data_IF_442395086453
#
_entry.id   IF_442395086453
#
_cell.length_a   1.000
_cell.length_b   1.000
_cell.length_c   1.000
_cell.angle_alpha   90.00
_cell.angle_beta   90.00
_cell.angle_gamma   90.00
#
_symmetry.space_group_name_H-M   'P 1'
#
loop_
_entity.id
_entity.type
_entity.pdbx_description
1 polymer ?
#
# COMPACT_ATOMS: atom_id res chain seq x y z
N UNK A 1 -24.79 2.18 -9.64
CA UNK A 1 -25.16 0.97 -8.43
C UNK A 1 -24.68 1.41 -7.50
N UNK A 2 -25.93 1.57 -6.34
CA UNK A 2 -25.66 2.37 -5.23
C UNK A 2 -25.22 1.45 -4.23
N UNK A 3 -24.39 1.90 -3.64
CA UNK A 3 -22.84 1.08 -2.61
C UNK A 3 -23.46 2.27 -1.22
N UNK A 4 -23.30 1.31 -0.36
CA UNK A 4 -23.95 2.17 1.39
C UNK A 4 -22.25 1.65 2.59
N UNK A 5 -21.52 0.52 1.75
CA UNK A 5 -20.19 0.50 2.14
C UNK A 5 -19.22 -0.30 1.26
N UNK A 6 -17.85 0.16 2.08
CA UNK A 6 -16.96 -0.40 1.64
C UNK A 6 -16.01 -1.19 2.12
N UNK A 7 -15.98 -2.47 1.71
CA UNK A 7 -14.90 -3.83 2.72
C UNK A 7 -13.69 -3.77 2.02
N UNK A 8 -13.07 -3.23 3.69
CA UNK A 8 -11.28 -3.55 3.82
C UNK A 8 -10.96 -4.54 3.73
N UNK A 9 -10.12 -4.71 3.55
CA UNK A 9 -9.39 -6.47 3.93
C UNK A 9 -7.70 -6.02 4.28
N UNK A 10 -7.27 -6.73 5.26
CA UNK A 10 -5.95 -6.61 5.37
C UNK A 10 -5.35 -8.07 5.71
N UNK A 11 -3.61 -8.53 5.53
CA UNK A 11 -3.42 -9.39 5.51
C UNK A 11 -2.42 -9.49 6.57
N UNK A 12 -1.08 -9.61 6.44
CA UNK A 12 0.00 -9.45 7.72
C UNK A 12 -0.90 -9.35 9.11
N UNK A 13 -1.30 -8.39 9.43
CA UNK A 13 -2.05 -7.80 10.46
C UNK A 13 -2.49 -9.16 10.94
N UNK A 14 -3.71 -9.91 10.70
CA UNK A 14 -4.25 -11.21 10.50
C UNK A 14 -3.58 -12.42 11.55
N UNK A 15 -2.32 -12.17 11.10
CA UNK A 15 -1.31 -13.40 11.90
C UNK A 15 -0.64 -12.83 12.86
N UNK A 16 -0.54 -11.67 13.52
CA UNK A 16 -0.44 -10.96 14.62
C UNK A 16 -1.02 -11.44 15.56
N UNK A 17 -0.32 -11.51 17.05
CA UNK A 17 -1.44 -11.53 18.31
C UNK A 17 -2.05 -10.71 18.44
N UNK A 18 -3.41 -11.07 19.61
CA UNK A 18 -4.37 -10.07 19.24
C UNK A 18 -3.90 -8.73 20.02
N UNK A 19 -3.05 -8.32 20.78
CA UNK A 19 -3.09 -7.04 21.33
C UNK A 19 -2.32 -5.90 20.23
N UNK A 20 -1.20 -6.58 19.60
CA UNK A 20 -0.63 -6.47 18.29
C UNK A 20 -1.71 -5.72 17.35
N UNK A 21 -2.24 -7.47 16.71
CA UNK A 21 -3.39 -6.71 15.89
C UNK A 21 -4.44 -5.63 16.06
N UNK A 22 -4.93 -5.66 17.73
CA UNK A 22 -5.64 -4.44 17.83
C UNK A 22 -4.94 -2.78 17.49
N UNK A 23 -3.45 -2.87 18.09
CA UNK A 23 -3.20 -1.51 17.58
C UNK A 23 -2.86 -1.58 16.34
N UNK A 24 -2.54 -2.26 15.51
CA UNK A 24 -2.50 -2.09 14.12
C UNK A 24 -3.52 -1.74 13.41
N UNK A 25 -4.39 -2.43 13.72
CA UNK A 25 -6.20 -2.16 13.07
C UNK A 25 -6.47 -0.80 13.49
N UNK A 26 -6.37 -0.25 14.49
CA UNK A 26 -6.47 1.13 15.08
C UNK A 26 -5.41 1.62 14.03
N UNK A 27 -4.08 1.62 14.31
CA UNK A 27 -3.62 2.51 13.27
C UNK A 27 -4.06 2.50 11.95
N UNK A 28 -4.55 1.26 11.09
CA UNK A 28 -5.11 1.42 9.88
C UNK A 28 -6.59 2.73 9.65
N UNK A 29 -6.99 2.01 10.73
CA UNK A 29 -8.48 2.90 10.51
C UNK A 29 -7.89 4.51 10.88
N UNK A 30 -7.06 4.91 11.88
CA UNK A 30 -6.73 6.33 11.92
C UNK A 30 -6.07 6.73 10.46
N UNK A 31 -5.11 5.73 9.51
CA UNK A 31 -4.13 6.43 8.38
C UNK A 31 -5.98 6.17 7.33
N UNK A 32 -6.78 5.07 7.34
CA UNK A 32 -8.12 5.19 6.35
C UNK A 32 -9.00 6.66 6.99
N UNK A 33 -8.94 6.91 7.99
CA UNK A 33 -9.88 8.56 8.15
C UNK A 33 -9.55 10.03 7.96
N UNK A 34 -7.93 9.90 7.84
CA UNK A 34 -7.12 10.57 7.38
C UNK A 34 -6.59 10.97 5.96
N UNK A 35 -6.78 9.74 4.99
CA UNK A 35 -6.99 9.63 3.87
C UNK A 35 -8.75 9.77 2.82
N UNK A 36 -9.78 9.60 3.87
CA UNK A 36 -11.04 9.41 3.24
C UNK A 36 -11.52 10.12 4.23
N UNK A 37 -12.81 10.71 4.16
CA UNK A 37 -13.99 11.63 4.65
C UNK A 37 -14.97 10.57 4.82
N UNK A 38 -15.30 9.26 5.77
CA UNK A 38 -16.01 8.60 6.37
C UNK A 38 -16.00 8.38 7.88
N UNK A 39 -17.14 6.82 8.07
CA UNK A 39 -16.80 6.82 9.33
C UNK A 39 -16.69 5.01 9.48
N UNK A 40 -16.05 5.06 10.35
CA UNK A 40 -15.20 3.41 10.05
C UNK A 40 -15.97 2.39 11.54
N UNK A 41 -15.91 1.85 10.70
CA UNK A 41 -16.37 0.43 11.63
C UNK A 41 -15.20 -0.71 11.85
N UNK A 42 -14.78 -1.54 12.46
CA UNK A 42 -14.31 -3.19 12.22
C UNK A 42 -14.71 -3.99 13.26
N UNK A 43 -15.14 -4.93 12.73
CA UNK A 43 -15.53 -6.43 13.15
C UNK A 43 -14.64 -7.89 12.54
N UNK A 44 -14.30 -8.60 13.56
CA UNK A 44 -14.14 -10.08 12.47
C UNK A 44 -13.38 -9.94 11.50
N UNK A 45 -11.93 -8.58 11.90
CA UNK A 45 -10.60 -9.07 10.50
C UNK A 45 -11.37 -8.39 9.41
N UNK A 46 -12.42 -7.34 9.46
CA UNK A 46 -12.59 -6.36 8.53
C UNK A 46 -12.73 -5.19 8.80
N UNK A 47 -12.47 -4.45 8.32
CA UNK A 47 -12.69 -2.58 8.14
C UNK A 47 -14.01 -2.46 7.23
N UNK A 48 -15.08 -2.09 7.91
CA UNK A 48 -15.95 -1.38 7.01
C UNK A 48 -15.97 0.21 6.80
N UNK A 49 -15.94 0.87 5.76
CA UNK A 49 -15.92 2.65 5.21
C UNK A 49 -17.22 2.62 4.94
N UNK A 50 -17.79 3.84 5.58
CA UNK A 50 -18.87 4.45 5.48
C UNK A 50 -18.74 5.71 4.36
N UNK A 51 -18.58 6.18 3.19
CA UNK A 51 -17.45 6.79 2.89
C UNK A 51 -19.16 7.97 2.77
N UNK A 52 -18.49 9.57 2.51
CA UNK A 52 -19.09 10.34 1.83
C UNK A 52 -19.34 10.38 0.62
N UNK A 53 -17.91 10.02 0.23
CA UNK A 53 -18.06 10.03 -1.50
C UNK A 53 -17.46 8.74 -2.16
N UNK A 54 -17.98 7.30 -2.26
CA UNK A 54 -17.37 6.05 -3.25
C UNK A 54 -15.99 6.22 -4.05
N UNK A 55 -16.64 7.29 -5.23
CA UNK A 55 -15.64 7.83 -5.98
C UNK A 55 -14.06 7.95 -5.31
N UNK A 56 -14.00 8.78 -4.58
CA UNK A 56 -13.08 9.45 -4.09
C UNK A 56 -12.78 8.39 -2.85
N UNK A 57 -13.29 7.42 -1.95
CA UNK A 57 -12.90 6.19 -1.08
C UNK A 57 -12.03 5.90 -2.05
N UNK A 58 -12.80 4.63 -2.92
CA UNK A 58 -11.65 4.03 -3.67
C UNK A 58 -10.47 3.93 -4.64
N UNK A 59 -10.38 5.85 -4.87
CA UNK A 59 -9.37 6.30 -5.16
C UNK A 59 -7.87 6.01 -3.98
N UNK A 60 -8.57 6.73 -2.99
CA UNK A 60 -7.35 7.23 -2.13
C UNK A 60 -7.02 5.87 -0.90
N UNK A 61 -8.07 4.55 -1.07
CA UNK A 61 -7.92 2.91 -0.51
C UNK A 61 -6.74 2.69 -1.26
N UNK A 62 -6.73 2.72 -2.36
CA UNK A 62 -5.29 2.33 -3.15
C UNK A 62 -4.34 3.22 -2.52
N UNK A 63 -3.99 4.49 -1.92
CA UNK A 63 -2.82 4.95 -1.02
C UNK A 63 -2.99 4.71 -0.37
N UNK A 64 -3.16 4.02 0.46
CA UNK A 64 -3.30 3.92 2.28
C UNK A 64 -2.77 2.01 3.04
N UNK A 65 -1.41 1.90 2.96
CA UNK A 65 -0.58 0.89 3.21
C UNK A 65 -1.56 0.33 4.53
N UNK A 66 -1.14 -1.55 4.08
CA UNK A 66 -2.27 -2.11 5.18
C UNK A 66 -2.95 -2.43 4.62
N UNK A 67 -4.34 -1.95 3.31
CA UNK A 67 -5.26 -2.48 3.06
C UNK A 67 -4.89 -3.56 1.73
N UNK A 68 -5.06 -4.61 1.71
CA UNK A 68 -4.80 -5.52 1.01
C UNK A 68 -5.93 -5.90 -0.30
N UNK A 69 -6.46 -5.61 -0.02
CA UNK A 69 -7.86 -5.85 -0.99
C UNK A 69 -9.04 -4.88 -0.16
N UNK A 70 -9.62 -4.43 -0.95
CA UNK A 70 -11.41 -3.36 -0.93
C UNK A 70 -12.64 -4.02 -1.96
N UNK A 71 -13.78 -4.01 -1.22
CA UNK A 71 -15.05 -3.93 -2.33
C UNK A 71 -15.98 -3.12 -1.67
N UNK A 72 -16.46 -2.36 -2.84
CA UNK A 72 -17.75 -1.60 -2.76
C UNK A 72 -19.27 -2.99 -2.18
N UNK A 73 -20.01 -2.69 -1.36
CA UNK A 73 -20.50 -3.39 -1.35
C UNK A 73 -22.04 -2.89 -1.13
N UNK A 74 -22.87 -3.41 -1.04
CA UNK A 74 -24.03 -3.54 -0.26
C UNK A 74 -24.79 -4.45 1.08
N UNK A 75 -25.05 -3.50 1.98
CA UNK A 75 -25.53 -4.55 3.54
C UNK A 75 -26.77 -4.59 3.54
N UNK A 76 -26.91 -5.70 4.19
CA UNK A 76 -28.86 -6.42 4.41
C UNK A 76 -28.24 -7.15 5.81
N UNK A 77 -29.27 -7.36 5.80
CA UNK A 77 -29.54 -8.43 7.41
C UNK A 77 -29.12 -10.00 6.72
N UNK A 78 -29.16 -10.85 7.68
CA UNK A 78 -27.97 -12.00 7.40
C UNK A 78 -28.88 -13.18 7.31
N UNK A 79 -30.53 -12.97 7.00
CA UNK A 79 -31.53 -14.06 6.57
C UNK A 79 -31.80 -14.44 5.08
N UNK A 80 -32.30 -14.97 5.11
CA UNK A 80 -32.52 -14.94 3.54
C UNK A 80 -33.48 -14.69 2.47
N UNK A 81 -34.80 -13.88 3.35
CA UNK A 81 -35.62 -13.15 2.74
C UNK A 81 -35.15 -11.56 2.32
N UNK A 82 -34.30 -11.16 3.76
CA UNK A 82 -33.75 -9.93 2.99
C UNK A 82 -32.35 -10.09 2.23
N UNK A 83 -31.26 -11.43 2.22
CA UNK A 83 -30.26 -11.42 1.60
C UNK A 83 -30.92 -11.68 -0.32
N UNK A 84 -32.14 -12.45 -0.34
CA UNK A 84 -32.82 -12.51 -1.61
C UNK A 84 -33.32 -10.99 -2.23
N UNK A 85 -33.96 -10.42 -1.42
CA UNK A 85 -34.38 -9.11 -1.62
C UNK A 85 -33.28 -8.24 -2.09
N UNK A 86 -32.30 -7.85 -1.42
CA UNK A 86 -31.13 -7.05 -1.87
C UNK A 86 -30.35 -7.56 -3.08
N UNK A 87 -30.29 -8.82 -3.01
CA UNK A 87 -29.54 -9.53 -4.15
C UNK A 87 -30.25 -9.64 -5.59
N UNK A 88 -31.44 -9.67 -5.48
CA UNK A 88 -32.66 -9.20 -6.78
C UNK A 88 -32.17 -7.78 -7.32
N UNK A 89 -32.25 -6.94 -6.03
CA UNK A 89 -31.68 -5.60 -6.54
C UNK A 89 -30.74 -5.30 -6.99
N UNK A 90 -29.69 -5.94 -6.71
CA UNK A 90 -28.28 -5.76 -6.94
C UNK A 90 -28.38 -6.37 -8.02
N UNK A 91 -28.36 -7.42 -8.27
CA UNK A 91 -28.79 -8.30 -9.81
C UNK A 91 -29.15 -7.24 -10.82
N UNK A 92 -30.31 -6.53 -10.73
CA UNK A 92 -30.69 -5.68 -12.11
C UNK A 92 -29.81 -5.02 -11.60
N UNK A 93 -29.27 -4.28 -11.11
CA UNK A 93 -28.26 -2.97 -11.36
C UNK A 93 -27.07 -3.80 -11.98
N UNK A 94 -26.45 -5.19 -11.94
CA UNK A 94 -25.67 -5.52 -12.30
C UNK A 94 -25.99 -5.80 -13.91
N UNK A 95 -27.17 -5.94 -14.32
CA UNK A 95 -28.00 -6.46 -15.80
C UNK A 95 -28.05 -4.44 -16.78
N UNK A 96 -28.26 -3.99 -15.87
CA UNK A 96 -28.27 -2.17 -15.99
C UNK A 96 -26.86 -1.91 -16.35
N UNK A 97 -25.89 -1.97 -15.57
CA UNK A 97 -24.66 -1.60 -15.88
C UNK A 97 -23.60 -2.39 -16.60
N UNK A 98 -24.22 -3.73 -17.71
CA UNK A 98 -23.91 -4.57 -18.60
C UNK A 98 -23.25 -5.58 -17.82
N UNK A 99 -23.01 -5.45 -16.63
CA UNK A 99 -22.19 -6.94 -16.13
C UNK A 99 -22.66 -8.30 -15.71
N UNK A 100 -23.70 -8.35 -16.34
CA UNK A 100 -24.67 -9.78 -16.10
C UNK A 100 -25.66 -9.91 -17.09
N UNK A 101 -25.76 -10.77 -18.09
CA UNK A 101 -26.58 -11.21 -18.82
C UNK A 101 -26.90 -12.61 -19.26
N UNK A 102 -27.88 -13.02 -20.44
CA UNK A 102 -28.33 -14.65 -20.57
C UNK A 102 -27.22 -15.37 -20.50
N UNK A 103 -26.03 -15.10 -20.89
CA UNK A 103 -24.99 -16.52 -21.60
C UNK A 103 -24.17 -16.02 -20.86
N UNK A 104 -24.12 -14.93 -19.59
CA UNK A 104 -23.09 -14.43 -18.94
C UNK A 104 -22.53 -15.88 -17.67
N UNK A 105 -21.57 -16.75 -18.04
CA UNK A 105 -21.32 -17.56 -16.94
C UNK A 105 -21.18 -17.30 -15.39
N UNK A 106 -21.62 -17.12 -14.51
CA UNK A 106 -21.50 -16.91 -13.15
C UNK A 106 -21.51 -17.87 -11.93
N UNK A 107 -21.12 -17.47 -10.59
CA UNK A 107 -20.96 -18.17 -9.51
C UNK A 107 -20.93 -17.44 -8.55
N UNK A 108 -21.33 -17.98 -7.77
CA UNK A 108 -21.81 -17.13 -6.30
C UNK A 108 -20.82 -17.77 -5.19
N UNK A 109 -19.93 -16.95 -4.60
CA UNK A 109 -19.18 -17.15 -3.76
C UNK A 109 -19.62 -17.06 -1.97
N UNK A 110 -19.86 -17.68 -1.53
CA UNK A 110 -21.01 -17.02 -0.12
C UNK A 110 -19.37 -17.50 0.79
N UNK A 111 -19.16 -16.81 2.22
CA UNK A 111 -18.82 -16.91 3.10
C UNK A 111 -19.36 -16.32 4.00
N UNK A 112 -19.47 -17.46 5.44
CA UNK A 112 -19.77 -17.56 6.55
C UNK A 112 -19.27 -16.98 7.55
N UNK A 113 -19.32 -16.17 8.90
CA UNK A 113 -18.62 -16.32 9.89
C UNK A 113 -19.96 -16.10 11.36
N UNK A 114 -19.68 -16.53 12.10
CA UNK A 114 -20.77 -16.90 13.21
C UNK A 114 -21.58 -18.01 12.72
N UNK A 115 -22.61 -17.69 13.99
CA UNK A 115 -23.76 -19.35 14.27
C UNK A 115 -25.20 -18.60 13.52
N UNK A 116 -25.34 -19.46 12.50
CA UNK A 116 -26.26 -19.71 11.85
C UNK A 116 -27.12 -20.54 10.98
N UNK A 117 -28.19 -21.20 10.92
CA UNK A 117 -28.97 -22.41 10.43
C UNK A 117 -28.91 -22.94 8.91
N UNK A 118 -28.42 -22.37 8.32
CA UNK A 118 -27.28 -22.59 7.89
C UNK A 118 -26.41 -22.73 6.94
N UNK A 119 -25.49 -23.49 5.85
CA UNK A 119 -24.11 -23.49 5.69
C UNK A 119 -24.15 -22.19 4.33
N UNK A 120 -22.49 -22.26 4.21
CA UNK A 120 -22.30 -21.27 3.20
C UNK A 120 -22.67 -21.79 2.03
N UNK A 121 -22.71 -23.07 1.72
CA UNK A 121 -22.56 -23.62 0.76
C UNK A 121 -24.68 -23.65 0.32
N UNK A 122 -25.22 -23.82 1.31
CA UNK A 122 -27.03 -23.38 1.07
C UNK A 122 -26.86 -22.45 0.66
N UNK A 123 -26.55 -21.32 1.28
CA UNK A 123 -26.97 -20.27 1.22
C UNK A 123 -25.83 -19.50 -0.51
N UNK A 124 -25.01 -20.39 -0.62
CA UNK A 124 -24.65 -19.92 -1.82
C UNK A 124 -25.56 -20.85 -3.29
N UNK A 125 -25.82 -21.50 -2.92
CA UNK A 125 -26.86 -22.59 -3.93
C UNK A 125 -28.37 -21.60 -3.95
N UNK A 126 -28.90 -20.86 -2.62
CA UNK A 126 -30.46 -20.30 -2.97
C UNK A 126 -30.24 -19.25 -3.47
N UNK A 127 -28.98 -18.08 -3.23
CA UNK A 127 -28.77 -17.36 -3.88
C UNK A 127 -28.28 -17.45 -5.44
N UNK A 128 -27.34 -18.50 -5.68
CA UNK A 128 -27.93 -19.06 -7.34
C UNK A 128 -29.16 -19.14 -8.12
N UNK A 129 -29.84 -19.86 -6.71
CA UNK A 129 -31.22 -19.86 -8.06
C UNK A 129 -31.88 -18.27 -8.02
N UNK A 130 -31.92 -17.26 -7.02
CA UNK A 130 -32.06 -16.05 -6.71
C UNK A 130 -31.79 -15.43 -8.53
N UNK A 131 -30.63 -15.58 -8.55
CA UNK A 131 -30.03 -15.08 -9.96
C UNK A 131 -30.52 -15.82 -11.17
N UNK A 132 -30.17 -16.91 -11.02
CA UNK A 132 -30.58 -17.61 -12.56
C UNK A 132 -32.10 -16.95 -12.64
N UNK A 133 -33.19 -17.32 -11.53
CA UNK A 133 -34.57 -16.96 -11.92
C UNK A 133 -34.69 -15.94 -12.61
N UNK A 134 -33.66 -14.73 -12.40
CA UNK A 134 -34.06 -13.63 -12.49
C UNK A 134 -33.67 -12.59 -13.37
N UNK A 135 -32.24 -13.71 -14.30
CA UNK A 135 -31.61 -12.99 -15.24
C UNK A 135 -31.64 -14.63 -16.42
N UNK A 136 -31.76 -15.58 -16.03
CA UNK A 136 -31.78 -17.08 -16.85
C UNK A 136 -30.08 -17.18 -17.37
N UNK A 137 -29.40 -16.74 -16.42
CA UNK A 137 -27.34 -17.01 -16.93
C UNK A 137 -27.41 -18.39 -16.17
N UNK A 138 -26.08 -18.82 -17.16
CA UNK A 138 -25.71 -20.45 -16.54
C UNK A 138 -24.68 -20.41 -15.44
N UNK A 139 -24.85 -21.26 -14.58
CA UNK A 139 -24.00 -21.57 -13.36
C UNK A 139 -22.90 -22.17 -13.68
N UNK A 140 -21.47 -21.32 -13.43
CA UNK A 140 -20.08 -22.11 -13.97
C UNK A 140 -19.19 -21.90 -12.73
N UNK A 141 -19.18 -23.25 -11.76
CA UNK A 141 -18.51 -22.67 -10.25
C UNK A 141 -16.80 -22.79 -10.48
N UNK A 142 -16.45 -23.39 -11.92
CA UNK A 142 -15.50 -24.25 -12.38
C UNK A 142 -14.19 -22.62 -12.67
N UNK A 143 -14.87 -22.04 -13.90
CA UNK A 143 -14.54 -21.15 -14.92
C UNK A 143 -15.61 -19.58 -15.28
N UNK A 144 -16.31 -19.35 -14.03
CA UNK A 144 -17.16 -17.82 -14.26
C UNK A 144 -16.59 -17.10 -14.26
N UNK A 145 -17.53 -16.18 -15.82
CA UNK A 145 -17.19 -14.79 -15.70
C UNK A 145 -17.41 -13.46 -15.16
N UNK A 146 -18.15 -13.71 -14.05
CA UNK A 146 -18.84 -13.30 -12.85
C UNK A 146 -18.84 -13.82 -11.24
N UNK A 147 -18.26 -13.22 -10.59
CA UNK A 147 -18.37 -13.85 -9.23
C UNK A 147 -18.77 -12.71 -8.35
N UNK A 148 -20.31 -13.42 -7.73
CA UNK A 148 -20.89 -12.46 -6.66
C UNK A 148 -20.10 -13.40 -5.59
N UNK A 149 -20.00 -12.00 -4.56
CA UNK A 149 -19.84 -12.68 -3.40
C UNK A 149 -20.74 -12.28 -2.33
N UNK A 150 -21.25 -13.49 -1.55
CA UNK A 150 -22.20 -12.66 -0.08
C UNK A 150 -21.45 -13.39 0.74
N UNK A 151 -20.77 -12.36 1.80
CA UNK A 151 -19.99 -12.37 3.20
C UNK A 151 -21.57 -12.27 4.24
N UNK A 152 -21.73 -13.38 4.87
CA UNK A 152 -22.53 -13.10 6.20
C UNK A 152 -21.83 -13.10 7.34
N UNK A 153 -22.31 -12.48 7.82
CA UNK A 153 -21.44 -12.23 9.34
C UNK A 153 -22.30 -11.87 10.86
N UNK A 154 -22.60 -12.62 11.42
CA UNK A 154 -23.74 -12.39 12.53
C UNK A 154 -24.82 -12.51 11.83
N UNK A 155 -25.98 -11.39 12.32
CA UNK A 155 -26.91 -10.46 12.07
C UNK A 155 -26.69 -9.52 10.75
N UNK A 156 -25.61 -9.56 10.00
CA UNK A 156 -25.17 -8.69 8.29
C UNK A 156 -25.16 -9.49 7.81
N UNK A 157 -25.43 -9.13 6.37
CA UNK A 157 -24.58 -9.69 5.30
C UNK A 157 -24.15 -8.58 3.94
N UNK A 158 -23.39 -9.41 3.21
CA UNK A 158 -22.67 -8.20 2.48
C UNK A 158 -23.04 -8.58 0.90
N UNK A 159 -22.95 -7.74 -0.16
CA UNK A 159 -23.50 -8.29 -1.72
C UNK A 159 -22.00 -7.03 -2.81
N UNK A 160 -21.25 -8.08 -3.10
CA UNK A 160 -20.42 -7.58 -3.91
C UNK A 160 -19.89 -8.27 -4.87
N UNK A 161 -19.36 -7.46 -6.42
CA UNK A 161 -18.77 -8.51 -7.27
C UNK A 161 -17.74 -8.26 -7.44
N UNK A 162 -16.58 -6.67 -7.10
CA UNK A 162 -15.85 -6.79 -7.33
C UNK A 162 -14.66 -6.76 -6.14
N UNK A 163 -13.32 -7.19 -6.21
CA UNK A 163 -12.35 -6.91 -5.62
C UNK A 163 -10.92 -6.26 -5.86
N UNK A 164 -10.75 -5.08 -5.20
CA UNK A 164 -10.44 -4.16 -5.83
C UNK A 164 -9.08 -4.56 -5.05
N UNK A 165 -7.55 -4.72 -5.48
CA UNK A 165 -6.54 -5.10 -4.98
C UNK A 165 -6.00 -3.01 -4.38
N UNK A 166 -5.74 -3.62 -3.26
CA UNK A 166 -4.64 -2.24 -2.42
C UNK A 166 -3.25 -2.61 -2.52
N UNK A 167 -2.67 -1.45 -1.91
CA UNK A 167 -1.12 -1.68 -1.86
C UNK A 167 -0.77 -2.18 -0.73
N UNK A 168 -1.71 -3.20 -0.02
CA UNK A 168 -0.88 -4.08 0.75
C UNK A 168 0.22 -3.53 2.22
N UNK A 169 0.60 -4.40 2.58
CA UNK A 169 2.02 -4.42 3.54
C UNK A 169 1.51 -4.20 4.94
N UNK A 170 1.63 -2.93 5.57
CA UNK A 170 1.89 -2.96 7.13
C UNK A 170 1.14 -1.29 7.23
N UNK A 171 0.32 -0.94 8.20
CA UNK A 171 -0.05 0.58 8.12
C UNK A 171 1.15 1.29 9.00
N UNK A 172 0.93 2.26 7.78
CA UNK A 172 2.11 3.56 8.09
C UNK A 172 2.36 4.09 9.36
N UNK A 173 3.69 3.99 10.18
CA UNK A 173 3.62 4.53 11.42
C UNK A 173 3.60 3.30 12.60
N UNK A 174 3.78 1.68 12.06
CA UNK A 174 3.60 0.97 12.83
C UNK A 174 4.89 0.48 13.18
N UNK A 175 5.70 0.70 12.75
CA UNK A 175 7.30 0.17 12.70
C UNK A 175 8.22 1.46 12.97
N UNK A 176 8.07 2.35 13.52
CA UNK A 176 8.80 3.41 13.64
C UNK A 176 9.04 4.14 13.32
N UNK A 177 10.59 4.84 12.71
CA UNK A 177 10.86 6.22 11.69
C UNK A 177 12.38 5.37 11.52
N UNK A 178 12.48 6.06 9.84
CA UNK A 178 14.07 5.53 9.51
C UNK A 178 14.02 7.29 8.74
N UNK A 179 15.54 7.17 8.36
CA UNK A 179 16.09 8.31 7.50
C UNK A 179 16.46 8.17 6.44
N UNK A 180 16.01 8.04 5.22
CA UNK A 180 15.68 7.96 3.64
C UNK A 180 16.90 8.65 3.37
N UNK A 181 18.23 8.19 2.91
CA UNK A 181 19.26 9.22 1.69
C UNK A 181 18.18 8.86 0.87
N UNK A 182 17.95 10.72 -0.06
CA UNK A 182 17.09 10.71 -1.47
C UNK A 182 17.63 11.61 -1.91
N UNK A 183 18.12 11.16 -3.24
CA UNK A 183 18.65 11.60 -4.16
C UNK A 183 17.92 11.75 -5.62
N UNK A 184 18.05 13.02 -6.36
CA UNK A 184 17.17 12.79 -7.73
C UNK A 184 16.54 11.65 -8.88
N UNK A 185 17.40 10.45 -8.37
CA UNK A 185 17.00 9.03 -9.31
C UNK A 185 16.10 8.73 -8.60
N UNK A 186 15.79 7.77 -9.64
CA UNK A 186 14.43 6.18 -9.23
C UNK A 186 14.82 5.97 -8.08
N UNK A 187 15.92 5.33 -7.79
CA UNK A 187 16.26 4.43 -6.53
C UNK A 187 15.63 4.84 -5.12
N UNK A 188 16.13 5.82 -4.85
CA UNK A 188 15.86 6.24 -3.51
C UNK A 188 14.38 6.78 -3.09
N UNK A 189 13.36 7.20 -4.02
CA UNK A 189 12.15 7.42 -3.74
C UNK A 189 11.47 5.53 -4.11
N UNK A 190 11.98 4.77 -4.56
CA UNK A 190 11.59 3.77 -4.44
C UNK A 190 11.77 2.77 -2.99
N UNK A 191 13.26 3.02 -2.63
CA UNK A 191 13.17 2.65 -0.95
C UNK A 191 12.39 3.14 -0.39
N UNK A 192 12.20 4.12 0.02
CA UNK A 192 11.26 4.94 0.77
C UNK A 192 9.85 4.67 0.52
N UNK A 193 9.31 4.46 -0.80
CA UNK A 193 7.96 3.73 -0.90
C UNK A 193 8.16 2.29 -0.22
N UNK A 194 8.70 1.50 -0.66
CA UNK A 194 8.94 -0.17 0.31
C UNK A 194 8.87 0.53 1.89
N UNK A 195 9.58 0.97 2.22
CA UNK A 195 9.84 1.16 3.38
C UNK A 195 8.48 1.47 4.84
N UNK A 196 7.71 2.57 3.84
CA UNK A 196 6.38 3.64 4.15
C UNK A 196 5.51 2.05 4.04
N UNK A 197 5.72 1.14 3.05
CA UNK A 197 4.71 -0.05 2.71
C UNK A 197 5.20 -0.90 4.21
N UNK A 198 6.30 -0.80 4.30
CA UNK A 198 6.73 -1.81 5.60
C UNK A 198 5.97 -1.32 7.22
N UNK A 199 5.35 0.00 6.81
CA UNK A 199 5.09 1.08 7.96
C UNK A 199 5.91 2.00 8.67
N UNK A 200 7.02 1.89 8.04
CA UNK A 200 8.46 2.80 8.91
C UNK A 200 7.68 4.16 8.66
N UNK A 201 7.61 5.66 8.97
CA UNK A 201 8.06 6.47 8.91
C UNK A 201 8.95 7.25 8.38
N UNK A 202 8.96 8.29 7.51
CA UNK A 202 9.83 8.48 6.83
C UNK A 202 10.45 9.70 7.34
N UNK A 203 11.89 10.34 7.79
CA UNK A 203 12.95 11.15 7.59
C UNK A 203 13.31 11.05 6.02
N UNK A 204 13.44 12.00 5.40
CA UNK A 204 13.60 12.25 4.08
C UNK A 204 14.91 13.24 4.45
N UNK A 205 16.02 12.50 3.96
CA UNK A 205 17.12 13.11 4.05
C UNK A 205 18.00 13.20 2.53
N UNK A 206 18.12 14.98 2.20
CA UNK A 206 18.87 15.01 0.75
C UNK A 206 20.35 15.74 1.18
N UNK A 207 21.22 15.64 0.85
CA UNK A 207 22.58 16.11 0.84
C UNK A 207 22.41 16.49 -0.15
N UNK A 208 22.56 17.94 -0.15
CA UNK A 208 23.06 19.08 -0.84
C UNK A 208 24.28 19.31 -1.74
N UNK A 209 24.85 18.66 -2.69
CA UNK A 209 26.28 18.56 -3.39
C UNK A 209 26.64 20.07 -4.25
N UNK A 210 26.34 21.14 -3.95
CA UNK A 210 26.19 22.54 -4.84
C UNK A 210 27.67 22.62 -4.21
N UNK A 211 28.70 23.18 -4.67
CA UNK A 211 28.67 23.37 -6.65
C UNK A 211 28.33 21.64 -8.02
N UNK A 212 28.60 21.08 -7.16
CA UNK A 212 29.01 20.12 -8.30
C UNK A 212 27.27 20.06 -8.64
N UNK A 213 26.31 19.94 -8.16
CA UNK A 213 25.13 19.61 -8.06
C UNK A 213 24.09 20.76 -8.84
N UNK A 214 23.33 21.17 -10.07
CA UNK A 214 22.37 22.08 -10.34
C UNK A 214 21.19 22.22 -9.33
N UNK A 215 20.60 24.18 -9.59
CA UNK A 215 19.65 24.19 -8.66
C UNK A 215 18.01 23.37 -8.54
N UNK A 216 18.17 22.78 -9.85
CA UNK A 216 16.75 21.81 -10.17
C UNK A 216 16.87 20.52 -9.26
N UNK A 217 17.63 19.95 -8.66
CA UNK A 217 18.06 18.99 -7.60
C UNK A 217 16.98 18.84 -6.39
N UNK A 218 16.86 20.37 -6.33
CA UNK A 218 15.78 21.06 -4.94
C UNK A 218 13.98 20.51 -4.97
N UNK A 219 14.39 21.01 -6.21
CA UNK A 219 12.85 21.03 -6.87
C UNK A 219 12.24 19.64 -7.18
N UNK A 220 13.47 18.66 -7.57
CA UNK A 220 13.36 17.59 -8.17
C UNK A 220 12.90 16.54 -6.63
N UNK A 221 13.68 17.03 -5.45
CA UNK A 221 13.46 16.15 -4.25
C UNK A 221 12.37 16.41 -3.71
N UNK A 222 11.60 17.97 -3.66
CA UNK A 222 10.37 18.60 -3.61
C UNK A 222 9.19 17.29 -3.83
N UNK A 223 9.05 17.40 -4.94
CA UNK A 223 8.42 16.53 -6.16
C UNK A 223 8.10 14.96 -5.67
N UNK A 224 9.77 14.94 -5.15
CA UNK A 224 9.57 13.08 -5.33
C UNK A 224 8.68 13.08 -3.95
N UNK A 225 9.12 13.91 -2.93
CA UNK A 225 9.01 13.69 -1.38
C UNK A 225 6.91 13.92 -1.71
N UNK A 226 6.60 15.31 -2.38
CA UNK A 226 5.14 15.22 -2.38
C UNK A 226 4.45 13.97 -3.10
N UNK A 227 5.05 13.57 -3.65
CA UNK A 227 4.47 12.54 -4.84
C UNK A 227 4.03 11.43 -3.63
N UNK A 228 5.54 10.89 -2.38
CA UNK A 228 5.38 9.86 -1.42
C UNK A 228 4.22 10.27 -0.32
N UNK A 229 4.21 11.66 -0.19
CA UNK A 229 3.33 12.13 0.66
C UNK A 229 1.52 11.48 0.06
N UNK A 230 1.11 11.28 -0.63
CA UNK A 230 0.24 10.96 -0.98
C UNK A 230 -0.08 9.78 -0.10
N UNK A 231 0.52 8.67 -0.36
CA UNK A 231 0.46 7.63 0.81
C UNK A 231 0.94 7.85 1.95
N UNK A 232 1.42 8.99 2.62
CA UNK A 232 1.79 9.47 3.61
C UNK A 232 0.33 10.19 4.43
N UNK A 233 -1.00 10.12 4.05
CA UNK A 233 -1.76 10.81 4.70
C UNK A 233 -1.74 10.89 6.00
N UNK A 234 -1.78 11.91 6.78
CA UNK A 234 -1.97 11.93 8.32
C UNK A 234 -0.60 11.72 9.11
N UNK A 235 0.25 11.56 8.35
CA UNK A 235 1.89 10.76 8.67
C UNK A 235 2.82 11.71 7.80
N UNK A 236 2.90 12.96 8.31
CA UNK A 236 4.19 14.11 7.52
C UNK A 236 5.75 13.36 7.36
N UNK A 237 5.98 13.25 6.08
CA UNK A 237 7.38 13.09 5.54
C UNK A 237 8.07 14.13 5.95
N UNK A 238 9.24 13.97 7.41
CA UNK A 238 9.55 15.03 7.70
C UNK A 238 10.95 15.56 6.88
N UNK A 239 10.68 16.50 5.89
CA UNK A 239 12.49 16.84 4.64
C UNK A 239 13.65 17.67 5.54
N UNK A 240 14.58 16.96 5.20
CA UNK A 240 15.73 17.43 5.66
C UNK A 240 16.95 17.85 4.92
N UNK A 241 17.30 18.77 4.49
CA UNK A 241 18.91 19.30 3.61
C UNK A 241 20.01 19.94 4.23
N UNK A 242 20.99 18.87 4.07
CA UNK A 242 22.20 18.95 4.34
C UNK A 242 23.53 19.56 3.64
N UNK A 243 23.96 20.56 3.31
CA UNK A 243 25.04 20.94 3.19
C UNK A 243 26.07 20.16 2.67
N UNK A 244 26.55 19.50 1.55
CA UNK A 244 27.45 17.96 1.68
C UNK A 244 28.45 18.70 0.66
N UNK A 245 28.29 19.77 -0.18
CA UNK A 245 29.63 20.59 -1.15
C UNK A 245 31.30 20.37 -0.69
N UNK A 246 31.10 21.09 0.46
CA UNK A 246 32.25 20.78 1.18
C UNK A 246 32.67 19.89 1.19
N UNK A 247 32.39 18.60 2.24
CA UNK A 247 32.70 17.65 2.58
C UNK A 247 33.29 16.66 1.33
N UNK A 248 32.53 17.03 0.41
CA UNK A 248 33.06 16.71 -1.02
C UNK A 248 33.65 16.75 -2.06
N UNK A 249 34.08 17.94 -1.64
CA UNK A 249 35.11 18.75 -2.30
C UNK A 249 36.71 18.62 -1.64
N UNK A 250 36.45 18.23 0.08
CA UNK A 250 37.50 17.46 0.53
C UNK A 250 37.97 16.46 0.51
N UNK A 251 36.96 15.49 0.10
CA UNK A 251 36.96 13.58 -0.16
C UNK A 251 37.71 13.74 -1.56
N UNK A 252 37.47 15.25 -2.48
CA UNK A 252 38.46 15.31 -3.92
C UNK A 252 39.68 14.81 -3.78
N UNK A 253 40.13 16.38 -3.03
CA UNK A 253 41.45 16.97 -2.96
C UNK A 253 42.32 15.73 -1.74
N UNK A 254 41.73 15.20 -1.16
CA UNK A 254 42.69 14.41 0.24
C UNK A 254 42.73 12.71 -0.21
N UNK A 255 41.42 12.46 -1.43
CA UNK A 255 41.64 10.59 -1.50
C UNK A 255 41.77 10.44 -2.91
N UNK A 256 42.64 9.35 -3.16
CA UNK A 256 42.62 8.57 -4.34
C UNK A 256 41.02 8.99 -5.00
N UNK A 257 41.60 9.03 -6.16
CA UNK A 257 39.84 9.14 -7.37
C UNK A 257 38.99 8.08 -7.44
N UNK A 258 39.22 6.92 -7.12
CA UNK A 258 38.70 5.93 -6.81
C UNK A 258 38.03 5.15 -5.45
N UNK A 259 38.38 6.14 -4.41
CA UNK A 259 37.57 6.12 -3.24
C UNK A 259 36.86 7.09 -2.91
N UNK A 260 36.66 8.30 -4.02
CA UNK A 260 35.81 9.38 -3.69
C UNK A 260 34.23 9.19 -3.29
N UNK A 261 33.77 8.27 -4.76
CA UNK A 261 32.37 7.36 -4.21
C UNK A 261 32.19 6.82 -2.80
N UNK A 262 33.41 6.17 -2.46
CA UNK A 262 32.92 4.90 -0.85
C UNK A 262 33.10 6.62 -0.04
N UNK A 263 33.55 7.48 -0.02
CA UNK A 263 33.70 8.17 1.00
C UNK A 263 32.69 9.05 0.97
N UNK A 264 32.16 9.50 -0.03
CA UNK A 264 31.24 10.44 0.01
C UNK A 264 30.16 9.32 0.60
N UNK A 265 29.80 8.04 0.23
CA UNK A 265 28.44 7.37 0.53
C UNK A 265 28.46 7.16 2.05
N UNK A 266 30.01 7.39 2.76
CA UNK A 266 30.18 6.95 3.70
C UNK A 266 30.03 7.87 5.05
N UNK A 267 30.47 9.29 4.79
CA UNK A 267 30.09 10.24 5.26
C UNK A 267 28.64 10.62 5.14
N UNK A 268 28.18 10.65 3.80
CA UNK A 268 26.06 10.63 4.29
C UNK A 268 25.84 9.27 5.24
N UNK A 269 26.10 8.09 5.39
CA UNK A 269 25.55 7.53 6.34
C UNK A 269 25.68 7.85 7.64
N UNK A 270 27.20 8.81 8.07
CA UNK A 270 27.41 9.44 9.40
C UNK A 270 26.77 10.30 9.91
N UNK A 271 25.85 11.63 8.65
CA UNK A 271 24.94 12.46 8.73
C UNK A 271 24.06 11.88 9.34
N UNK A 272 23.63 10.70 8.04
CA UNK A 272 22.08 10.26 8.38
C UNK A 272 22.00 9.86 10.08
N UNK A 273 23.38 8.96 10.42
CA UNK A 273 22.99 8.34 11.87
C UNK A 273 23.03 9.44 12.57
N UNK A 274 23.39 10.96 12.62
CA UNK A 274 23.58 11.67 13.99
C UNK A 274 22.09 12.36 13.63
N UNK A 275 21.45 12.04 12.16
CA UNK A 275 20.04 12.86 12.09
C UNK A 275 19.18 12.11 12.62
N UNK A 276 19.62 10.74 12.81
CA UNK A 276 18.47 9.27 12.96
C UNK A 276 18.23 9.76 14.93
N UNK A 277 19.59 9.91 15.50
CA UNK A 277 19.50 9.55 16.81
C UNK A 277 19.29 11.09 17.64
N UNK A 278 18.77 12.38 16.43
CA UNK A 278 18.24 13.36 16.63
C UNK A 278 16.83 13.28 17.06
N UNK A 279 16.40 12.36 16.40
CA UNK A 279 14.63 12.15 15.61
C UNK A 279 14.22 11.41 15.93
N UNK A 280 14.62 10.05 16.10
CA UNK A 280 14.48 9.17 17.52
C UNK A 280 14.47 8.19 16.18
N UNK A 281 14.74 7.63 15.12
CA UNK A 281 14.88 7.02 13.98
C UNK A 281 15.75 5.62 14.24
N UNK A 282 15.16 4.85 13.80
CA UNK A 282 15.90 3.03 14.62
C UNK A 282 16.63 2.66 13.37
N UNK A 283 16.93 3.08 12.18
CA UNK A 283 17.84 2.62 11.24
C UNK A 283 18.00 4.06 9.83
N UNK A 284 18.89 3.59 9.20
CA UNK A 284 19.13 4.53 7.81
C UNK A 284 18.68 3.61 6.78
N UNK A 285 18.20 4.10 5.28
CA UNK A 285 18.14 3.54 4.21
C UNK A 285 18.48 3.80 3.10
N UNK A 286 18.47 3.30 1.79
CA UNK A 286 19.39 3.72 1.43
C UNK A 286 19.14 3.04 -0.40
N UNK A 287 18.70 3.70 -1.26
CA UNK A 287 18.45 2.90 -2.75
C UNK A 287 19.77 1.57 -3.53
N UNK A 288 20.56 0.99 -2.19
CA UNK A 288 21.68 0.28 -2.86
C UNK A 288 20.96 -0.82 -4.11
N UNK A 289 21.33 -1.21 -4.59
CA UNK A 289 21.25 -2.27 -5.26
C UNK A 289 22.79 -3.76 -6.07
N UNK A 290 23.31 -4.01 -5.61
CA UNK A 290 24.38 -4.72 -6.15
C UNK A 290 24.75 -5.25 -7.29
N UNK A 291 25.34 -4.33 -7.06
CA UNK A 291 26.23 -4.86 -9.05
C UNK A 291 25.60 -3.24 -10.20
N UNK A 292 24.84 -2.44 -9.50
CA UNK A 292 24.82 -1.79 -10.04
C UNK A 292 25.49 -0.16 -10.94
N UNK A 293 26.54 0.22 -9.46
CA UNK A 293 26.99 0.89 -10.11
C UNK A 293 28.38 0.48 -9.36
N UNK A 294 29.86 1.09 -9.41
CA UNK A 294 31.27 0.79 -8.64
C UNK A 294 31.17 0.69 -7.27
N UNK A 295 30.51 1.53 -6.23
CA UNK A 295 29.70 1.76 -5.03
C UNK A 295 29.39 0.95 -4.48
N UNK A 296 28.91 0.02 -5.44
CA UNK A 296 27.55 -1.08 -4.77
C UNK A 296 28.01 -2.59 -5.12
N UNK A 297 29.43 -2.47 -5.45
CA UNK A 297 29.62 -3.87 -5.24
C UNK A 297 29.62 -4.21 -3.58
N UNK A 298 29.87 -5.55 -3.42
CA UNK A 298 29.89 -6.05 -2.04
C UNK A 298 31.00 -5.67 -0.98
N UNK A 299 32.51 -5.66 -1.69
CA UNK A 299 33.35 -4.86 -1.24
C UNK A 299 33.01 -3.64 -0.57
N UNK A 300 32.80 -2.75 -1.72
CA UNK A 300 32.39 -1.06 -1.82
C UNK A 300 31.06 -0.93 -0.22
N UNK A 301 29.84 -1.52 -0.68
CA UNK A 301 29.41 -1.68 0.58
C UNK A 301 29.56 -1.67 1.85
N UNK A 302 30.33 -3.26 2.33
CA UNK A 302 30.91 -3.18 3.29
C UNK A 302 31.70 -1.60 4.00
N UNK A 303 32.69 -1.30 2.79
CA UNK A 303 33.31 0.00 3.45
C UNK A 303 32.55 1.02 3.88
N UNK A 304 31.93 1.35 2.72
CA UNK A 304 30.90 2.62 3.08
C UNK A 304 30.28 2.99 4.22
N UNK A 305 29.74 1.21 4.71
CA UNK A 305 29.31 1.22 6.30
C UNK A 305 30.09 1.03 7.30
N UNK A 306 31.15 1.18 7.00
CA UNK A 306 32.30 1.34 8.37
C UNK A 306 32.50 2.65 8.84
N UNK A 307 32.16 2.29 10.19
CA UNK A 307 32.08 3.16 11.38
C UNK A 307 30.46 3.88 11.57
N UNK A 308 29.31 2.95 11.03
CA UNK A 308 28.12 3.38 11.65
C UNK A 308 27.83 2.19 12.47
N UNK A 309 26.92 2.60 13.83
CA UNK A 309 26.53 1.80 14.89
C UNK A 309 25.42 1.71 14.31
N UNK A 310 24.49 1.79 13.49
CA UNK A 310 23.05 2.20 13.06
C UNK A 310 23.08 1.19 11.67
N UNK A 311 21.52 0.16 12.01
CA UNK A 311 21.50 -0.78 10.96
C UNK A 311 21.19 0.55 9.58
N UNK A 312 21.59 -0.43 8.24
CA UNK A 312 21.37 0.45 7.15
C UNK A 312 20.63 -0.46 6.24
N UNK A 313 19.48 -0.37 5.80
CA UNK A 313 18.74 -0.91 5.33
C UNK A 313 18.62 -0.44 4.01
N UNK A 314 18.62 -1.54 2.98
CA UNK A 314 18.74 -1.44 1.42
C UNK A 314 17.61 -2.59 0.78
N UNK A 315 16.41 -1.83 1.13
CA UNK A 315 15.41 -2.52 0.14
C UNK A 315 15.32 -2.70 -1.34
N UNK A 316 16.54 -2.64 -1.98
CA UNK A 316 16.51 -3.24 -3.46
C UNK A 316 17.66 -3.97 -3.96
N UNK A 317 18.58 -4.34 -2.72
CA UNK A 317 19.37 -5.05 -2.82
C UNK A 317 19.55 -5.89 -3.60
N UNK A 318 18.44 -6.29 -3.85
CA UNK A 318 18.32 -7.86 -4.95
C UNK A 318 17.28 -7.50 -6.49
N UNK A 319 16.97 -6.15 -6.24
CA UNK A 319 16.38 -5.63 -7.44
C UNK A 319 17.48 -4.91 -8.31
N UNK A 320 16.89 -5.47 -9.94
CA UNK A 320 17.37 -5.26 -10.93
C UNK A 320 16.91 -3.67 -11.35
N UNK A 321 17.29 -2.89 -12.26
CA UNK A 321 16.72 -1.79 -12.87
C UNK A 321 15.19 -1.38 -12.97
N UNK A 322 15.05 -2.59 -13.91
CA UNK A 322 13.66 -2.89 -14.89
C UNK A 322 12.46 -2.91 -13.42
N UNK A 323 12.81 -4.10 -12.39
CA UNK A 323 12.05 -4.19 -11.45
C UNK A 323 11.84 -2.86 -10.35
N UNK A 324 12.56 -1.94 -10.74
CA UNK A 324 12.95 -1.06 -10.01
C UNK A 324 11.77 0.11 -10.49
N UNK A 325 12.02 0.24 -11.87
CA UNK A 325 11.34 1.47 -12.98
C UNK A 325 10.33 0.61 -12.34
N UNK A 326 9.53 -0.66 -12.66
CA UNK A 326 8.12 -1.21 -12.58
C UNK A 326 7.42 -0.82 -10.93
N UNK A 327 8.04 -0.51 -9.84
CA UNK A 327 7.78 -0.62 -8.91
C UNK A 327 7.60 1.23 -8.93
N UNK A 328 8.50 1.70 -9.20
CA UNK A 328 8.17 3.73 -9.58
C UNK A 328 7.14 4.15 -10.41
N UNK A 329 6.33 3.16 -11.23
CA UNK A 329 5.57 3.51 -12.01
C UNK A 329 4.09 3.12 -11.54
N UNK A 330 4.54 1.99 -10.62
CA UNK A 330 3.26 1.65 -9.38
C UNK A 330 2.36 2.77 -8.84
N UNK A 331 3.40 3.83 -8.41
CA UNK A 331 3.50 4.63 -7.20
C UNK A 331 3.20 6.29 -8.03
N UNK A 332 3.71 5.99 -9.32
CA UNK A 332 3.50 7.25 -10.06
C UNK A 332 2.48 7.67 -11.26
N UNK A 333 1.99 6.37 -11.57
CA UNK A 333 0.91 6.58 -12.66
C UNK A 333 -0.38 6.26 -11.75
N UNK A 334 -1.28 7.28 -12.04
CA UNK A 334 -2.60 7.04 -11.48
C UNK A 334 -3.22 5.57 -12.27
N UNK A 335 -3.15 4.51 -11.45
CA UNK A 335 -3.60 3.38 -11.68
C UNK A 335 -4.37 2.77 -12.47
N UNK A 336 -5.37 3.92 -12.49
CA UNK A 336 -6.63 3.51 -13.26
C UNK A 336 -6.87 3.64 -14.91
N UNK A 337 -5.58 3.87 -15.78
CA UNK A 337 -5.63 4.15 -17.11
C UNK A 337 -5.01 3.12 -17.62
N UNK A 338 -4.12 2.27 -16.94
CA UNK A 338 -3.23 1.46 -18.02
C UNK A 338 -3.70 -0.44 -18.20
N UNK A 339 -4.75 -0.59 -17.17
CA UNK A 339 -5.77 -2.32 -17.12
C UNK A 339 -6.35 -2.12 -18.27
N UNK A 340 -7.31 -0.69 -19.25
CA UNK A 340 -8.27 -0.91 -20.09
C UNK A 340 -7.93 -1.70 -21.66
#
# INVERSE_FOLDING_TARGET
MNYDVVIARYGEIGLKSSKVRARFERKLVKNIKAAIDCEVDRNQGRIYIFPKNYGECLENLNKVFGVVSYSPAVSTYGNYEDIEKTLGEYVDNLVDDGFIGKDTRFAIKCRRVGNHDFTSQEMAAFCGSVVVKKVGCPVDLTNPELKIYVEVRDDEAFIYHEKIDGPGGLPLGTQGKVVVLVSSGIDSPVAAYLMMKRGCEVIALHCDNAPFTGPKVHENFDKIIDQLQIYAKGVPITKKVVKYGEYLQQAKDCAPEKMTCVLCKSGMYQIAEKLAHKYGALAIVDGSSVGQVASQTLSNILATRHGVDMPILSPLIGLDKLEITRICLLYTSDAADDWS
#
